data_IF_798672867089
#
_entry.id   IF_798672867089
#
_cell.length_a   1.000
_cell.length_b   1.000
_cell.length_c   1.000
_cell.angle_alpha   90.00
_cell.angle_beta   90.00
_cell.angle_gamma   90.00
#
_symmetry.space_group_name_H-M   'P 1'
#
loop_
_entity.id
_entity.type
_entity.pdbx_description
1 polymer ?
#
# COMPACT_ATOMS: atom_id res chain seq x y z
N UNK A 1 -16.70 9.83 -16.99
CA UNK A 1 -16.39 9.14 -16.09
C UNK A 1 -15.40 9.22 -15.51
N UNK A 2 -15.13 11.29 -14.84
CA UNK A 2 -13.57 11.03 -14.63
C UNK A 2 -12.61 10.16 -13.09
N UNK A 3 -12.02 9.12 -13.77
CA UNK A 3 -11.12 8.61 -12.46
C UNK A 3 -10.23 9.55 -11.92
N UNK A 4 -10.34 10.68 -10.91
CA UNK A 4 -9.89 11.23 -10.07
C UNK A 4 -9.26 10.23 -9.55
N UNK A 5 -7.18 10.56 -9.88
CA UNK A 5 -6.96 9.14 -9.06
C UNK A 5 -6.16 10.47 -8.08
N UNK A 6 -6.99 10.31 -7.02
CA UNK A 6 -5.91 11.17 -5.49
C UNK A 6 -4.75 10.53 -5.16
N UNK A 7 -3.68 10.62 -5.73
CA UNK A 7 -2.29 10.65 -4.68
C UNK A 7 -2.49 10.99 -3.53
N UNK A 8 -2.24 10.52 -2.72
CA UNK A 8 -1.69 11.07 -0.78
C UNK A 8 -0.45 10.75 -0.55
N UNK A 9 0.35 11.41 -0.02
CA UNK A 9 1.67 11.89 0.69
C UNK A 9 1.95 12.06 2.28
N UNK A 10 2.67 11.15 2.28
CA UNK A 10 3.37 11.31 3.57
C UNK A 10 4.47 11.44 3.85
N UNK A 11 4.56 12.37 4.73
CA UNK A 11 6.26 13.12 4.22
C UNK A 11 7.09 13.22 5.56
N UNK A 12 7.96 12.16 5.55
CA UNK A 12 8.33 12.59 7.32
C UNK A 12 9.37 13.89 7.19
N UNK A 13 8.99 14.08 9.22
CA UNK A 13 9.25 15.36 9.24
C UNK A 13 10.64 15.79 9.17
N UNK A 14 11.54 16.43 8.84
CA UNK A 14 12.84 17.13 8.70
C UNK A 14 13.83 16.96 9.58
N UNK A 15 14.56 16.35 9.59
CA UNK A 15 15.75 15.93 10.66
C UNK A 15 15.65 14.28 11.70
N UNK A 16 14.54 13.58 11.55
CA UNK A 16 14.59 12.29 11.37
C UNK A 16 15.23 11.34 10.57
N UNK A 17 15.40 10.03 10.65
CA UNK A 17 16.10 8.86 10.19
C UNK A 17 14.70 8.28 9.73
N UNK A 18 15.03 8.38 7.94
CA UNK A 18 14.09 7.90 7.15
C UNK A 18 13.87 5.93 7.65
N UNK A 19 12.02 6.32 7.80
CA UNK A 19 11.55 5.37 8.44
C UNK A 19 11.25 3.66 7.17
N UNK A 20 12.20 3.21 7.37
CA UNK A 20 11.72 2.02 6.49
C UNK A 20 10.59 1.20 6.26
N UNK A 21 9.52 1.48 7.38
CA UNK A 21 8.06 1.62 7.57
C UNK A 21 7.39 2.09 7.26
N UNK A 22 6.32 2.47 6.78
CA UNK A 22 5.49 3.28 6.30
C UNK A 22 4.80 3.23 7.63
N UNK A 23 4.47 4.03 8.68
CA UNK A 23 3.80 4.17 9.89
C UNK A 23 2.39 4.82 9.83
N UNK A 24 1.36 4.17 10.05
CA UNK A 24 -0.20 4.67 10.07
C UNK A 24 -0.70 4.27 8.35
N UNK A 25 -0.06 3.19 7.63
CA UNK A 25 -0.69 2.92 6.57
C UNK A 25 -1.76 2.72 6.46
N UNK A 26 -2.45 2.09 7.26
CA UNK A 26 -4.08 1.45 7.75
C UNK A 26 -4.55 2.53 7.37
N UNK A 27 -4.30 3.66 7.83
CA UNK A 27 -4.91 5.32 7.92
C UNK A 27 -5.29 5.59 6.25
N UNK A 28 -4.37 5.68 5.70
CA UNK A 28 -3.86 6.04 4.22
C UNK A 28 -4.76 5.07 3.03
N UNK A 29 -4.82 3.93 3.67
CA UNK A 29 -5.76 3.15 3.02
C UNK A 29 -6.86 3.20 3.23
N UNK A 30 -7.38 3.54 4.40
CA UNK A 30 -8.68 3.24 4.86
C UNK A 30 -9.26 4.53 3.70
N UNK A 31 -8.75 5.68 3.85
CA UNK A 31 -9.25 6.93 3.67
C UNK A 31 -9.22 7.07 1.60
N UNK A 32 -8.02 5.98 1.31
CA UNK A 32 -8.42 5.86 -0.28
C UNK A 32 -9.37 5.09 -0.86
N UNK A 33 -9.45 3.52 0.21
CA UNK A 33 -10.88 3.19 0.01
C UNK A 33 -12.30 3.49 0.22
N UNK A 34 -11.94 4.75 1.31
CA UNK A 34 -13.91 5.39 1.47
C UNK A 34 -14.26 6.10 -0.06
N UNK A 35 -12.66 7.05 -0.41
CA UNK A 35 -13.05 7.78 -1.30
C UNK A 35 -13.20 7.16 -2.57
N UNK A 36 -12.52 5.62 -3.22
CA UNK A 36 -13.25 5.28 -3.76
C UNK A 36 -14.38 4.11 -3.81
N UNK A 37 -15.15 4.11 -2.75
CA UNK A 37 -16.06 3.59 -2.24
C UNK A 37 -17.53 5.08 -2.73
N UNK A 38 -16.77 5.91 -2.38
CA UNK A 38 -17.48 7.22 -2.65
C UNK A 38 -17.64 7.48 -4.15
N UNK A 39 -16.72 7.40 -5.10
CA UNK A 39 -16.84 7.11 -5.95
C UNK A 39 -17.57 6.32 -7.26
N UNK A 40 -17.03 5.24 -6.30
CA UNK A 40 -17.99 3.98 -7.25
C UNK A 40 -19.07 3.22 -6.91
N UNK A 41 -19.69 4.10 -5.96
CA UNK A 41 -20.77 3.15 -4.73
C UNK A 41 -20.44 1.88 -4.86
N UNK A 42 -18.97 1.30 -4.36
CA UNK A 42 -18.73 -0.21 -4.40
C UNK A 42 -17.59 -0.36 -3.87
N UNK A 43 -17.06 -1.35 -2.84
CA UNK A 43 -15.14 -1.27 -2.62
C UNK A 43 -14.83 -2.19 -3.15
N UNK A 44 -13.20 -1.97 -3.69
CA UNK A 44 -12.52 -2.87 -4.80
C UNK A 44 -12.32 -4.41 -4.64
N UNK A 45 -12.54 -5.26 -5.00
CA UNK A 45 -12.53 -6.89 -4.87
C UNK A 45 -11.02 -7.06 -4.90
N UNK A 46 -10.19 -6.31 -5.34
CA UNK A 46 -8.93 -6.09 -6.00
C UNK A 46 -7.60 -5.14 -5.55
N UNK A 47 -6.71 -5.29 -4.71
CA UNK A 47 -5.72 -4.34 -4.56
C UNK A 47 -4.42 -4.60 -5.21
N UNK A 48 -3.97 -3.80 -5.95
CA UNK A 48 -2.31 -3.65 -6.23
C UNK A 48 -1.22 -2.67 -5.35
N UNK A 49 -1.03 -3.27 -4.78
CA UNK A 49 0.05 -1.94 -4.08
C UNK A 49 1.65 -2.61 -4.76
N UNK A 50 2.05 -1.36 -5.09
CA UNK A 50 3.84 -1.38 -5.51
C UNK A 50 4.53 -0.61 -4.48
N UNK A 51 5.34 -1.20 -4.02
CA UNK A 51 6.40 -0.44 -2.75
C UNK A 51 7.65 -0.86 -3.55
N UNK A 52 7.84 0.63 -3.50
CA UNK A 52 9.73 1.09 -4.09
C UNK A 52 10.74 1.59 -3.12
N UNK A 53 11.79 1.19 -2.73
CA UNK A 53 12.90 1.47 -2.22
C UNK A 53 12.66 1.15 -0.62
N UNK A 54 12.84 -0.14 -0.72
CA UNK A 54 12.92 -1.35 0.42
C UNK A 54 14.20 -1.59 -0.13
N UNK A 55 15.32 -2.49 1.35
CA UNK A 55 16.28 -2.96 1.36
C UNK A 55 16.07 -4.28 1.45
N UNK A 56 17.47 -5.37 0.70
CA UNK A 56 17.42 -6.88 0.49
C UNK A 56 16.99 -7.29 1.97
N UNK A 57 17.58 -6.73 2.94
CA UNK A 57 17.89 -7.22 4.29
C UNK A 57 16.10 -6.63 4.95
N UNK A 58 15.72 -5.59 4.93
CA UNK A 58 14.20 -5.08 5.52
C UNK A 58 13.28 -5.87 4.46
N UNK A 59 12.69 -6.99 3.43
CA UNK A 59 12.17 -7.16 2.76
C UNK A 59 10.90 -8.12 3.35
N UNK A 60 10.94 -8.80 4.25
CA UNK A 60 10.25 -9.97 5.01
C UNK A 60 9.74 -8.77 5.93
N UNK A 61 10.44 -8.21 6.79
CA UNK A 61 9.97 -7.39 7.55
C UNK A 61 9.15 -5.92 7.24
N UNK A 62 9.01 -5.43 6.06
CA UNK A 62 8.31 -4.13 5.30
C UNK A 62 7.44 -5.15 4.75
N UNK A 63 7.30 -6.39 4.25
CA UNK A 63 6.40 -7.08 3.79
C UNK A 63 5.09 -7.51 5.23
N UNK A 64 5.61 -8.28 5.99
CA UNK A 64 4.21 -8.44 6.95
C UNK A 64 4.05 -7.33 7.54
N UNK A 65 4.67 -6.17 7.90
CA UNK A 65 4.19 -4.98 8.78
C UNK A 65 2.80 -3.93 7.96
N UNK A 66 3.30 -3.97 6.58
CA UNK A 66 2.79 -3.52 5.51
C UNK A 66 1.45 -3.94 4.99
N UNK A 67 1.46 -5.42 4.60
CA UNK A 67 0.58 -6.40 4.70
C UNK A 67 -0.36 -6.44 5.77
N UNK A 68 -0.42 -6.67 6.88
CA UNK A 68 -1.39 -6.81 8.09
C UNK A 68 -1.78 -5.00 8.20
N UNK A 69 -1.11 -3.95 8.06
CA UNK A 69 -1.58 -3.18 8.19
C UNK A 69 -2.64 -2.30 7.20
N UNK A 70 -2.36 -3.12 5.72
CA UNK A 70 -3.33 -2.93 4.65
C UNK A 70 -4.56 -4.06 4.98
N UNK A 71 -4.42 -5.20 5.61
CA UNK A 71 -5.58 -6.18 5.83
C UNK A 71 -6.19 -5.53 6.92
N UNK A 72 -5.80 -4.71 7.91
CA UNK A 72 -6.46 -3.99 8.68
C UNK A 72 -7.29 -3.37 8.66
N UNK A 73 -7.18 -2.08 7.55
CA UNK A 73 -7.67 -1.50 6.45
C UNK A 73 -8.46 -1.57 5.99
N UNK A 74 -8.92 -3.14 5.49
CA UNK A 74 -9.94 -3.71 4.67
C UNK A 74 -11.04 -4.75 5.59
N UNK A 75 -10.51 -4.93 7.06
CA UNK A 75 -11.01 -5.41 7.67
C UNK A 75 -12.28 -4.34 8.57
N UNK A 76 -11.64 -3.43 8.58
CA UNK A 76 -12.00 -2.32 9.36
C UNK A 76 -13.25 -1.50 8.39
N UNK A 77 -13.07 -1.84 6.80
CA UNK A 77 -13.60 -1.17 6.09
C UNK A 77 -15.24 -2.14 5.66
N UNK A 78 -14.39 -3.19 5.47
CA UNK A 78 -15.54 -4.03 4.77
C UNK A 78 -16.53 -5.06 5.44
N UNK A 79 -16.15 -5.01 6.88
CA UNK A 79 -17.11 -5.36 7.94
C UNK A 79 -16.94 -6.91 7.72
N UNK A 80 -17.33 -7.69 8.70
CA UNK A 80 -17.71 -9.24 8.79
C UNK A 80 -18.66 -9.69 7.58
N UNK A 81 -19.16 -8.99 6.76
CA UNK A 81 -20.42 -9.55 5.97
C UNK A 81 -19.61 -9.77 4.30
N UNK A 82 -18.61 -9.24 3.81
CA UNK A 82 -18.26 -9.34 3.17
C UNK A 82 -16.37 -9.69 2.65
N UNK A 83 -16.31 -10.52 0.84
CA UNK A 83 -15.02 -10.95 1.05
C UNK A 83 -14.30 -9.97 1.33
N UNK A 84 -13.02 -10.28 1.99
CA UNK A 84 -11.80 -9.63 1.60
C UNK A 84 -11.39 -9.54 0.55
N UNK A 85 -10.82 -8.02 0.23
CA UNK A 85 -10.00 -8.07 -1.44
C UNK A 85 -8.66 -9.14 -1.43
N UNK A 86 -8.93 -9.42 -2.83
CA UNK A 86 -7.51 -10.12 -3.15
C UNK A 86 -6.33 -9.14 -3.30
N UNK A 87 -5.45 -9.24 -2.12
CA UNK A 87 -4.07 -8.13 -1.90
C UNK A 87 -2.81 -9.05 -2.87
N UNK A 88 -2.27 -7.95 -4.30
CA UNK A 88 -1.39 -8.85 -4.86
C UNK A 88 -0.37 -7.26 -3.79
N UNK A 89 0.73 -7.53 -4.04
CA UNK A 89 1.89 -7.05 -3.07
C UNK A 89 3.49 -7.14 -4.05
N UNK A 90 3.68 -6.17 -4.85
CA UNK A 90 4.31 -6.27 -5.71
C UNK A 90 5.69 -5.16 -5.19
N UNK A 91 6.93 -5.74 -5.00
CA UNK A 91 8.17 -4.90 -4.21
C UNK A 91 8.93 -4.45 -5.60
N UNK A 92 9.34 -3.19 -5.91
CA UNK A 92 9.75 -2.79 -7.39
C UNK A 92 11.47 -2.67 -6.69
N UNK A 93 12.26 -2.94 -7.25
CA UNK A 93 13.31 -2.80 -6.99
C UNK A 93 14.55 -2.10 -8.56
N UNK A 94 14.53 -0.67 -8.10
CA UNK A 94 14.98 -0.17 -9.52
C UNK A 94 16.39 -0.22 -9.72
N UNK A 95 16.85 0.01 -8.21
CA UNK A 95 18.43 0.14 -7.96
C UNK A 95 19.38 -1.78 -7.88
N UNK A 96 19.20 -2.19 -8.57
CA UNK A 96 19.75 -3.63 -8.55
C UNK A 96 21.01 -3.59 -9.78
N UNK A 97 22.16 -4.78 -9.19
CA UNK A 97 23.33 -4.81 -10.12
C UNK A 97 23.12 -6.12 -11.45
N UNK A 98 21.51 -6.22 -11.51
CA UNK A 98 21.51 -7.26 -12.62
C UNK A 98 21.70 -6.32 -13.89
N UNK A 99 22.24 -7.11 -14.76
CA UNK A 99 22.70 -6.49 -16.15
C UNK A 99 22.03 -7.65 -17.27
N UNK A 100 21.43 -6.98 -18.05
CA UNK A 100 20.88 -7.78 -19.37
C UNK A 100 21.50 -7.75 -20.46
N UNK A 101 22.32 -8.69 -21.16
CA UNK A 101 22.92 -8.42 -22.42
C UNK A 101 22.52 -9.35 -23.15
N UNK A 102 22.19 -8.53 -24.81
CA UNK A 102 21.79 -9.37 -25.95
C UNK A 102 22.89 -10.12 -26.39
#
# INVERSE_FOLDING_TARGET
>A
TQCAGRVVQQFSPKGKIALEIVKDLHILVGELLCEFSNHNSRLPNKLVFYRAGVDDGSFQKVLDNELRAIQRACKELYGHNQLLPQICFIIVKKHHNTRFFV
#
